data_IF_122238793820
#
_entry.id   IF_122238793820
#
_cell.length_a   1.000
_cell.length_b   1.000
_cell.length_c   1.000
_cell.angle_alpha   90.00
_cell.angle_beta   90.00
_cell.angle_gamma   90.00
#
_symmetry.space_group_name_H-M   'P 1'
#
loop_
_entity.id
_entity.type
_entity.pdbx_description
1 polymer ?
#
# COMPACT_ATOMS: atom_id res chain seq x y z
N UNK A 1 5.75 -8.40 -28.30
CA UNK A 1 4.91 -9.27 -27.10
C UNK A 1 5.41 -10.46 -27.77
N UNK A 2 7.00 -11.32 -27.38
CA UNK A 2 7.29 -12.85 -27.79
C UNK A 2 6.79 -13.62 -27.17
N UNK A 3 5.74 -14.35 -28.12
CA UNK A 3 5.24 -15.83 -27.88
C UNK A 3 5.78 -16.67 -27.49
N UNK A 4 5.98 -17.33 -26.36
CA UNK A 4 6.52 -17.99 -25.64
C UNK A 4 5.52 -19.44 -26.14
N UNK A 5 5.67 -20.01 -27.16
CA UNK A 5 5.37 -21.83 -27.68
C UNK A 5 5.51 -22.50 -26.80
N UNK A 6 4.08 -22.53 -26.02
CA UNK A 6 4.23 -23.34 -25.13
C UNK A 6 4.20 -25.34 -25.27
N UNK A 7 5.06 -25.45 -25.55
CA UNK A 7 4.97 -26.76 -26.46
C UNK A 7 4.76 -27.82 -24.71
N UNK A 8 4.11 -29.17 -24.99
CA UNK A 8 3.70 -30.36 -24.65
C UNK A 8 5.11 -30.53 -23.79
N UNK A 9 4.97 -30.66 -22.20
CA UNK A 9 6.23 -30.84 -21.34
C UNK A 9 6.58 -32.97 -21.27
N UNK A 10 5.43 -33.39 -21.87
CA UNK A 10 5.30 -34.64 -21.92
C UNK A 10 6.84 -35.51 -23.12
N UNK A 11 7.99 -35.61 -22.86
CA UNK A 11 8.96 -36.36 -23.78
C UNK A 11 8.20 -37.64 -24.49
N UNK A 12 7.32 -38.09 -24.72
CA UNK A 12 6.82 -39.19 -25.47
C UNK A 12 5.63 -38.70 -26.21
N UNK A 13 5.37 -37.16 -25.95
CA UNK A 13 4.03 -36.66 -27.31
C UNK A 13 4.64 -36.80 -28.47
N UNK A 14 3.48 -37.45 -29.19
CA UNK A 14 4.04 -37.72 -30.70
C UNK A 14 3.04 -36.57 -31.66
N UNK A 15 2.04 -35.32 -30.56
CA UNK A 15 1.62 -34.31 -31.22
C UNK A 15 2.52 -33.08 -31.60
N UNK A 16 2.83 -32.32 -32.74
CA UNK A 16 3.84 -31.85 -33.66
C UNK A 16 3.70 -30.57 -32.23
N UNK A 17 4.90 -29.97 -32.76
CA UNK A 17 5.67 -29.04 -31.64
C UNK A 17 4.70 -28.10 -32.09
N UNK A 18 3.93 -27.71 -32.94
CA UNK A 18 2.88 -26.54 -33.24
C UNK A 18 1.69 -26.81 -32.31
N UNK A 19 1.45 -27.90 -31.98
CA UNK A 19 0.50 -27.71 -30.60
C UNK A 19 0.66 -26.94 -29.30
N UNK A 20 -0.74 -26.04 -29.07
CA UNK A 20 -0.54 -25.48 -27.75
C UNK A 20 -0.74 -26.04 -26.88
N UNK A 21 0.49 -26.04 -25.88
CA UNK A 21 -0.38 -26.94 -24.36
C UNK A 21 -0.86 -26.24 -23.74
N UNK A 22 -2.60 -26.10 -24.04
CA UNK A 22 -3.37 -25.43 -22.83
C UNK A 22 -3.59 -25.76 -21.69
N UNK A 23 -3.45 -27.15 -21.06
CA UNK A 23 -3.61 -27.47 -19.78
C UNK A 23 -2.36 -27.53 -19.12
N UNK A 24 -2.44 -27.05 -17.78
CA UNK A 24 -1.28 -26.77 -16.92
C UNK A 24 -2.03 -27.93 -15.82
N UNK A 25 -0.32 -28.33 -14.69
CA UNK A 25 -0.72 -28.93 -13.75
C UNK A 25 -1.26 -28.01 -12.84
N UNK A 26 -2.26 -28.63 -11.71
CA UNK A 26 -3.16 -27.78 -10.96
C UNK A 26 -2.69 -27.39 -9.94
N UNK A 27 -1.33 -28.52 -9.59
CA UNK A 27 -0.63 -28.23 -8.57
C UNK A 27 0.83 -26.74 -8.26
N UNK A 28 1.28 -27.09 -9.55
CA UNK A 28 2.64 -25.94 -9.65
C UNK A 28 2.28 -24.75 -10.46
N UNK A 29 1.01 -25.35 -11.38
CA UNK A 29 0.82 -24.24 -13.37
C UNK A 29 1.73 -24.15 -13.85
N UNK A 30 2.97 -24.94 -13.86
CA UNK A 30 4.46 -24.04 -14.51
C UNK A 30 4.68 -25.05 -15.84
N UNK A 31 4.30 -26.41 -15.45
CA UNK A 31 4.07 -27.66 -16.76
C UNK A 31 3.00 -27.44 -17.25
N UNK A 32 3.25 -27.48 -18.69
CA UNK A 32 1.94 -27.56 -19.49
C UNK A 32 2.12 -29.07 -20.14
N UNK A 33 0.72 -29.63 -20.31
CA UNK A 33 0.11 -30.34 -21.26
C UNK A 33 -0.95 -30.22 -22.41
N UNK A 34 -0.62 -30.91 -23.77
CA UNK A 34 -1.61 -30.75 -24.15
C UNK A 34 -2.97 -31.77 -24.54
N UNK A 35 -2.44 -32.66 -23.35
CA UNK A 35 -3.84 -33.53 -23.07
C UNK A 35 -3.59 -34.49 -21.85
N UNK A 36 -4.47 -34.72 -20.86
CA UNK A 36 -4.61 -35.48 -19.67
C UNK A 36 -4.05 -36.81 -20.11
N UNK A 37 -4.16 -37.36 -20.72
CA UNK A 37 -2.80 -38.48 -20.99
C UNK A 37 -2.05 -38.22 -21.11
N UNK A 38 -1.27 -36.73 -21.67
CA UNK A 38 0.46 -36.72 -21.75
C UNK A 38 0.66 -36.27 -20.42
N UNK A 39 0.06 -36.02 -19.23
CA UNK A 39 -0.28 -35.34 -17.88
C UNK A 39 0.11 -36.73 -17.24
N UNK A 40 -0.68 -37.94 -17.36
CA UNK A 40 -0.71 -39.11 -16.88
C UNK A 40 0.70 -39.38 -17.26
N UNK A 41 0.98 -39.86 -18.36
CA UNK A 41 2.19 -39.93 -18.70
C UNK A 41 3.94 -39.39 -17.92
N UNK A 42 3.63 -38.82 -18.00
CA UNK A 42 4.70 -37.50 -17.46
C UNK A 42 4.77 -37.67 -15.88
N UNK A 43 3.58 -38.53 -15.42
CA UNK A 43 3.56 -37.85 -13.85
C UNK A 43 4.79 -38.85 -13.12
N UNK A 44 5.18 -39.52 -13.18
CA UNK A 44 5.89 -40.49 -12.31
C UNK A 44 6.79 -39.47 -11.99
N UNK A 45 7.76 -38.79 -13.21
CA UNK A 45 9.08 -38.30 -13.31
C UNK A 45 8.37 -37.05 -12.80
N UNK A 46 7.54 -35.99 -13.31
CA UNK A 46 6.87 -34.81 -12.46
C UNK A 46 6.95 -34.98 -11.67
N UNK A 47 5.84 -35.56 -10.79
CA UNK A 47 5.73 -35.43 -9.28
C UNK A 47 6.72 -35.12 -8.60
N UNK A 48 7.98 -35.66 -8.76
CA UNK A 48 8.97 -34.94 -7.48
C UNK A 48 9.34 -33.52 -7.75
N UNK A 49 9.38 -33.34 -9.08
CA UNK A 49 9.51 -31.80 -9.26
C UNK A 49 8.56 -30.83 -9.00
N UNK A 50 7.46 -31.25 -9.18
CA UNK A 50 6.01 -30.63 -8.92
C UNK A 50 5.94 -30.30 -7.23
N UNK A 51 6.48 -31.32 -7.05
CA UNK A 51 6.27 -31.16 -5.07
C UNK A 51 7.40 -30.15 -4.83
N UNK A 52 8.18 -30.07 -5.24
CA UNK A 52 9.82 -29.30 -4.75
C UNK A 52 9.22 -27.93 -5.22
N UNK A 53 8.85 -27.77 -6.34
CA UNK A 53 8.45 -26.61 -6.88
C UNK A 53 6.94 -25.66 -6.05
N UNK A 54 6.06 -26.90 -5.48
CA UNK A 54 5.11 -26.22 -4.72
C UNK A 54 5.20 -25.67 -3.16
N UNK A 55 6.40 -26.69 -2.59
CA UNK A 55 7.58 -26.31 -1.49
C UNK A 55 7.98 -24.76 -1.41
N UNK A 56 8.75 -24.91 -2.44
CA UNK A 56 9.92 -23.01 -2.70
C UNK A 56 8.51 -22.36 -2.72
N UNK A 57 7.27 -21.95 -3.70
CA UNK A 57 6.68 -21.29 -3.92
C UNK A 57 5.95 -20.75 -2.74
N UNK A 58 5.56 -21.56 -1.78
CA UNK A 58 5.24 -21.67 -0.89
C UNK A 58 5.86 -21.60 0.83
N UNK A 59 6.91 -21.08 0.38
CA UNK A 59 8.39 -20.52 1.02
C UNK A 59 8.47 -19.29 1.07
N UNK A 60 8.62 -18.89 -0.70
CA UNK A 60 8.92 -17.82 -0.98
C UNK A 60 7.22 -16.74 -0.88
N UNK A 61 6.26 -17.21 -1.11
CA UNK A 61 5.59 -16.51 -0.31
C UNK A 61 5.28 -16.43 1.32
N UNK A 62 5.44 -17.20 2.34
CA UNK A 62 5.89 -16.61 3.42
C UNK A 62 6.88 -15.68 3.64
N UNK A 63 8.08 -15.56 2.92
CA UNK A 63 9.44 -14.56 3.34
C UNK A 63 8.55 -13.10 2.58
N UNK A 64 7.80 -13.40 1.16
CA UNK A 64 7.34 -12.31 0.84
C UNK A 64 6.28 -11.63 1.60
N UNK A 65 5.40 -12.71 2.34
CA UNK A 65 4.07 -12.09 3.35
C UNK A 65 5.19 -11.42 4.68
N UNK A 66 5.93 -12.18 5.11
CA UNK A 66 7.04 -11.83 5.92
C UNK A 66 7.31 -10.05 5.80
N UNK A 67 8.07 -10.38 4.95
CA UNK A 67 9.07 -8.97 4.60
C UNK A 67 8.01 -7.45 4.38
N UNK A 68 6.41 -8.05 3.74
CA UNK A 68 5.31 -7.47 3.60
C UNK A 68 4.72 -6.52 5.11
N UNK A 69 5.00 -7.91 5.84
CA UNK A 69 4.40 -7.21 7.66
C UNK A 69 5.28 -6.48 8.00
N UNK A 70 6.75 -5.98 8.27
CA UNK A 70 7.87 -5.50 8.63
C UNK A 70 7.44 -4.02 8.22
N UNK A 71 7.41 -3.50 9.49
CA UNK A 71 7.32 -2.37 9.90
C UNK A 71 8.21 -1.49 8.89
N UNK A 72 7.61 -0.43 7.76
CA UNK A 72 8.44 -0.16 6.97
C UNK A 72 9.61 1.68 7.59
N UNK A 73 10.77 1.73 7.29
CA UNK A 73 11.43 2.38 7.85
C UNK A 73 11.09 3.49 8.02
N UNK A 74 11.42 4.31 9.08
CA UNK A 74 10.90 5.79 9.82
C UNK A 74 11.72 6.49 8.90
N UNK A 75 11.51 7.45 8.47
CA UNK A 75 12.19 8.93 7.59
C UNK A 75 12.95 9.50 8.44
N UNK A 76 14.12 9.85 8.24
CA UNK A 76 15.47 10.45 8.60
C UNK A 76 15.00 11.59 9.73
N UNK A 77 15.08 11.81 10.82
CA UNK A 77 14.99 12.90 11.47
C UNK A 77 15.40 14.19 11.25
N UNK A 78 16.41 14.63 10.20
CA UNK A 78 17.40 15.54 9.56
C UNK A 78 17.25 16.35 8.48
N UNK A 79 15.73 15.55 8.23
CA UNK A 79 15.30 16.14 6.82
C UNK A 79 13.68 16.26 6.84
N UNK A 80 13.02 17.17 6.28
CA UNK A 80 11.63 17.48 6.19
C UNK A 80 11.41 16.40 4.70
N UNK A 81 10.56 15.24 5.39
CA UNK A 81 9.85 14.07 4.19
C UNK A 81 9.19 14.56 2.84
N UNK A 82 8.55 15.82 3.10
CA UNK A 82 7.67 16.60 1.66
C UNK A 82 8.77 17.17 0.89
N UNK A 83 9.89 18.32 1.41
CA UNK A 83 10.45 19.02 0.23
C UNK A 83 12.01 18.62 0.39
N UNK A 84 11.94 17.74 1.30
CA UNK A 84 13.64 17.55 1.47
C UNK A 84 14.61 18.49 2.01
N UNK A 85 14.03 19.45 2.66
CA UNK A 85 14.90 20.43 3.21
C UNK A 85 15.53 20.19 4.67
N UNK A 86 17.11 20.23 4.46
CA UNK A 86 17.70 19.52 5.84
C UNK A 86 17.30 20.38 6.96
N UNK A 87 16.98 20.41 8.45
CA UNK A 87 16.88 21.02 9.80
C UNK A 87 18.67 21.20 9.76
N UNK A 88 18.49 22.93 9.56
CA UNK A 88 19.85 23.33 10.09
C UNK A 88 19.72 22.79 11.23
N UNK A 89 20.82 21.96 11.93
CA UNK A 89 20.93 22.37 13.32
C UNK A 89 21.12 23.40 13.82
N UNK A 90 20.21 23.78 14.86
CA UNK A 90 20.49 25.34 15.27
C UNK A 90 21.76 24.97 16.37
N UNK A 91 22.85 25.29 15.76
CA UNK A 91 23.98 25.03 16.47
C UNK A 91 23.57 25.17 18.38
N UNK A 92 23.73 24.84 18.70
CA UNK A 92 23.35 24.27 20.54
C UNK A 92 24.50 24.51 20.73
N UNK A 93 25.48 25.64 20.65
CA UNK A 93 26.86 26.05 21.09
C UNK A 93 26.25 26.58 22.35
N UNK A 94 25.01 26.92 23.15
CA UNK A 94 24.46 26.70 23.94
C UNK A 94 24.19 26.47 25.45
N UNK A 95 25.99 26.09 25.77
CA UNK A 95 25.81 24.93 27.22
C UNK A 95 25.46 25.16 28.23
N UNK A 96 24.27 26.09 28.12
CA UNK A 96 23.43 25.92 29.25
C UNK A 96 22.77 24.40 29.34
N UNK A 97 23.05 23.53 29.89
CA UNK A 97 23.05 22.47 30.23
C UNK A 97 21.29 22.28 31.24
N UNK A 98 20.45 22.17 30.82
CA UNK A 98 19.24 22.61 31.29
C UNK A 98 18.79 20.96 31.02
N UNK A 99 18.89 19.86 31.46
CA UNK A 99 18.22 18.31 30.79
C UNK A 99 17.00 18.49 30.44
N UNK A 100 17.00 17.59 29.56
CA UNK A 100 15.18 17.13 28.97
C UNK A 100 14.31 18.46 28.38
N UNK A 101 14.86 18.67 27.04
CA UNK A 101 13.93 19.13 26.02
C UNK A 101 13.89 17.91 24.99
N UNK A 102 13.90 16.75 25.33
CA UNK A 102 13.40 15.68 23.98
C UNK A 102 11.62 16.00 23.24
N UNK A 103 11.34 17.25 23.45
CA UNK A 103 10.36 17.61 22.75
C UNK A 103 10.64 18.86 22.04
N UNK A 104 11.94 19.17 21.57
CA UNK A 104 12.52 20.24 20.81
C UNK A 104 11.86 19.39 18.68
N UNK A 105 11.55 17.85 18.63
CA UNK A 105 11.32 17.51 18.20
C UNK A 105 10.12 17.01 17.50
N UNK A 106 8.74 17.95 17.65
CA UNK A 106 7.63 18.25 17.59
C UNK A 106 6.78 17.53 16.12
N UNK A 107 7.27 17.73 15.36
CA UNK A 107 6.92 17.76 14.31
C UNK A 107 6.70 16.54 13.42
N UNK A 108 7.09 15.16 14.01
CA UNK A 108 7.02 14.33 13.63
C UNK A 108 5.53 13.80 13.88
N UNK A 109 5.20 13.00 12.89
CA UNK A 109 3.62 12.38 12.65
C UNK A 109 4.11 10.94 13.50
N UNK A 110 3.26 10.99 14.89
CA UNK A 110 3.58 9.84 15.65
C UNK A 110 3.60 8.54 15.40
N UNK A 111 2.35 8.46 14.06
CA UNK A 111 1.97 6.94 13.41
C UNK A 111 3.25 6.74 12.36
N UNK A 112 3.56 7.59 11.67
CA UNK A 112 4.52 7.15 10.58
C UNK A 112 6.00 7.62 10.21
N UNK A 113 6.18 8.77 11.30
CA UNK A 113 7.22 9.16 11.76
C UNK A 113 7.83 10.27 10.45
N UNK A 114 7.09 10.72 9.71
CA UNK A 114 6.86 11.29 8.54
C UNK A 114 7.39 13.19 9.34
N UNK A 115 8.74 13.48 8.89
CA UNK A 115 9.25 14.85 9.65
C UNK A 115 8.64 15.72 8.53
N UNK A 116 8.33 16.85 8.82
CA UNK A 116 7.46 18.22 8.44
C UNK A 116 8.29 19.17 8.61
N UNK A 117 9.01 20.49 7.58
CA UNK A 117 9.20 21.22 8.15
C UNK A 117 8.05 22.72 8.54
N UNK A 118 7.99 23.75 9.14
CA UNK A 118 6.68 24.64 9.67
C UNK A 118 5.94 24.95 8.20
N UNK A 119 6.69 25.29 7.07
CA UNK A 119 6.41 25.62 5.85
C UNK A 119 5.57 24.33 5.19
N UNK A 120 6.20 22.79 5.46
CA UNK A 120 5.25 21.84 4.32
C UNK A 120 3.98 21.24 5.44
N UNK A 121 3.91 21.77 6.78
CA UNK A 121 2.67 21.69 7.84
C UNK A 121 1.72 22.55 7.55
N UNK A 122 2.13 24.31 7.04
CA UNK A 122 1.29 25.08 6.67
C UNK A 122 1.17 25.56 5.27
N UNK A 123 1.47 24.59 4.52
CA UNK A 123 1.25 24.77 2.98
C UNK A 123 1.11 23.20 2.69
N UNK A 124 -0.42 23.40 2.09
CA UNK A 124 -1.05 22.65 1.30
C UNK A 124 -0.42 21.94 0.18
N UNK A 125 0.53 22.69 -0.12
CA UNK A 125 1.21 21.91 -1.62
C UNK A 125 2.23 20.78 -1.51
N UNK A 126 3.06 20.50 -0.39
CA UNK A 126 3.94 19.22 -0.46
C UNK A 126 3.57 18.23 0.59
N UNK A 127 2.93 17.84 1.04
CA UNK A 127 2.08 16.76 1.43
C UNK A 127 1.50 16.49 2.74
N UNK A 128 0.31 15.83 2.62
CA UNK A 128 0.11 14.96 4.17
C UNK A 128 1.07 13.71 4.60
N UNK A 129 0.68 13.94 5.50
CA UNK A 129 1.83 12.12 6.32
C UNK A 129 1.34 11.22 5.58
N UNK A 130 2.31 9.88 5.78
CA UNK A 130 2.28 8.70 5.17
C UNK A 130 1.32 8.03 5.64
N UNK A 131 0.50 8.75 6.55
CA UNK A 131 -1.11 7.90 7.43
C UNK A 131 -1.79 7.98 6.31
N UNK A 132 -2.65 6.68 6.14
CA UNK A 132 -3.68 6.73 5.28
C UNK A 132 -4.78 7.03 5.30
N UNK A 133 -5.76 7.29 6.73
CA UNK A 133 -6.47 7.76 8.00
C UNK A 133 -6.37 9.70 8.37
N UNK A 134 -5.22 9.87 8.56
CA UNK A 134 -4.69 11.10 8.95
C UNK A 134 -4.02 12.22 8.47
N UNK A 135 -3.58 13.13 8.73
CA UNK A 135 -2.57 13.99 8.42
C UNK A 135 -2.28 14.75 9.95
N UNK A 136 -0.90 14.10 10.33
CA UNK A 136 -0.31 14.37 11.52
C UNK A 136 -1.17 14.30 12.57
N UNK A 137 -2.00 13.13 12.30
CA UNK A 137 -3.16 12.92 13.82
C UNK A 137 -4.10 13.38 13.46
N UNK A 138 -4.69 14.22 12.61
CA UNK A 138 -5.89 15.04 12.28
C UNK A 138 -6.55 13.77 11.09
N UNK A 139 -7.50 13.63 11.81
CA UNK A 139 -8.17 12.56 10.81
C UNK A 139 -8.62 12.84 9.42
N UNK A 140 -8.26 12.40 7.96
CA UNK A 140 -8.86 12.89 6.90
C UNK A 140 -10.51 13.18 6.50
N UNK A 141 -11.34 12.72 7.76
CA UNK A 141 -12.45 12.63 7.97
C UNK A 141 -13.20 13.83 8.41
N UNK A 142 -12.55 14.62 8.37
CA UNK A 142 -13.28 16.09 9.44
C UNK A 142 -12.63 17.11 8.01
N UNK A 143 -11.92 16.57 6.94
CA UNK A 143 -11.45 17.86 6.35
C UNK A 143 -11.99 17.69 4.92
N UNK A 144 -12.46 18.47 4.06
CA UNK A 144 -12.56 18.39 2.53
C UNK A 144 -12.04 17.55 1.95
N UNK A 145 -12.34 16.81 0.78
CA UNK A 145 -11.72 16.14 -0.06
C UNK A 145 -10.71 17.45 -0.69
N UNK A 146 -9.12 16.89 -0.63
CA UNK A 146 -8.26 16.99 -0.94
C UNK A 146 -7.34 15.99 -2.26
N UNK A 147 -6.71 16.34 -3.08
CA UNK A 147 -5.89 15.66 -4.05
C UNK A 147 -4.65 14.83 -3.27
N UNK A 148 -4.37 15.38 -2.36
CA UNK A 148 -3.17 15.17 -1.21
C UNK A 148 -3.14 14.23 0.26
N UNK A 149 -4.85 14.48 0.40
CA UNK A 149 -4.82 13.87 1.38
C UNK A 149 -4.67 11.82 0.91
N UNK A 150 -4.48 11.47 2.18
CA UNK A 150 -4.32 9.67 1.37
C UNK A 150 -3.13 9.11 1.51
N UNK A 151 -1.97 10.12 1.46
CA UNK A 151 -0.59 9.73 1.41
C UNK A 151 0.20 9.23 0.63
N UNK A 152 1.34 9.40 -0.22
CA UNK A 152 2.21 8.59 -1.07
C UNK A 152 1.69 9.21 -2.71
N UNK A 153 1.24 10.17 -2.58
CA UNK A 153 0.52 10.13 -4.11
C UNK A 153 -1.17 9.98 -4.08
N UNK A 154 -1.54 9.07 -3.33
CA UNK A 154 -3.00 8.55 -3.45
C UNK A 154 -4.01 9.62 -2.64
N UNK A 155 -4.96 9.91 -3.40
CA UNK A 155 -6.30 10.53 -2.97
C UNK A 155 -7.04 9.31 -1.51
N UNK A 156 -7.50 9.69 -0.43
CA UNK A 156 -8.22 9.16 0.41
C UNK A 156 -9.36 9.47 -0.02
N UNK A 157 -9.85 7.69 -0.30
CA UNK A 157 -11.00 7.39 -0.26
C UNK A 157 -12.00 6.55 0.51
N UNK A 158 -12.16 7.07 1.63
CA UNK A 158 -12.77 6.80 2.82
C UNK A 158 -13.46 8.30 3.55
N UNK A 159 -14.53 7.59 4.10
CA UNK A 159 -15.78 8.55 4.97
C UNK A 159 -14.68 9.49 4.90
N UNK A 160 -15.97 10.76 4.74
CA UNK A 160 -15.57 12.24 5.02
C UNK A 160 -16.94 13.14 5.44
N UNK A 161 -16.60 13.78 6.69
CA UNK A 161 -18.03 14.48 7.48
C UNK A 161 -17.25 15.75 7.77
N UNK A 162 -16.77 16.84 6.88
CA UNK A 162 -16.04 17.67 7.21
C UNK A 162 -17.57 18.67 7.87
N UNK A 163 -17.04 19.73 9.14
CA UNK A 163 -18.12 20.41 9.66
C UNK A 163 -19.09 21.49 8.54
N UNK A 164 -19.14 22.29 8.82
CA UNK A 164 -20.14 23.52 8.25
C UNK A 164 -20.07 23.18 6.46
N UNK A 165 -20.14 22.03 6.05
CA UNK A 165 -20.03 21.77 4.45
C UNK A 165 -21.11 21.54 3.89
N UNK A 166 -21.89 20.76 4.73
CA UNK A 166 -23.34 20.28 5.15
C UNK A 166 -24.45 20.96 4.75
N UNK A 167 -24.06 22.22 5.73
CA UNK A 167 -25.14 23.42 5.35
C UNK A 167 -24.88 24.25 3.49
N UNK A 168 -23.93 23.99 3.22
CA UNK A 168 -23.58 24.72 2.35
C UNK A 168 -24.18 23.86 0.87
N UNK A 169 -23.94 22.29 1.06
CA UNK A 169 -24.33 21.56 0.25
C UNK A 169 -24.99 20.19 0.78
N UNK A 170 -25.99 19.93 1.06
CA UNK A 170 -26.61 18.87 1.75
C UNK A 170 -26.73 17.88 0.92
N UNK A 171 -26.64 18.28 -0.36
CA UNK A 171 -27.08 16.76 -1.65
C UNK A 171 -25.68 15.99 -1.64
N UNK A 172 -24.36 16.96 -1.08
CA UNK A 172 -23.02 15.72 -1.56
C UNK A 172 -23.08 15.22 0.01
N UNK A 173 -24.01 15.19 0.87
CA UNK A 173 -24.23 13.99 2.30
C UNK A 173 -25.00 12.99 2.11
N UNK A 174 -24.65 11.92 2.66
CA UNK A 174 -25.82 10.72 2.73
C UNK A 174 -27.42 11.44 3.52
N UNK A 175 -28.40 10.44 3.55
CA UNK A 175 -29.59 11.40 4.06
C UNK A 175 -29.92 10.64 5.00
N UNK A 176 -29.15 9.74 5.73
CA UNK A 176 -29.05 9.37 7.10
C UNK A 176 -27.79 9.23 7.77
N UNK A 177 -27.42 9.65 9.26
CA UNK A 177 -26.27 9.51 9.81
C UNK A 177 -26.07 8.18 9.93
N UNK A 178 -24.35 7.99 10.00
CA UNK A 178 -23.73 6.55 10.10
C UNK A 178 -22.48 6.39 10.70
N UNK A 179 -22.11 5.52 11.29
CA UNK A 179 -20.64 5.48 11.91
C UNK A 179 -19.86 5.93 10.80
N UNK A 180 -19.28 6.61 10.83
CA UNK A 180 -17.69 7.06 9.61
C UNK A 180 -16.96 5.39 10.19
N UNK A 181 -16.24 5.38 9.02
CA UNK A 181 -15.56 4.40 9.02
C UNK A 181 -13.64 4.72 9.07
N UNK A 182 -13.79 5.69 9.72
CA UNK A 182 -12.46 6.41 9.83
C UNK A 182 -12.18 6.77 11.34
N UNK A 183 -12.93 7.16 11.75
CA UNK A 183 -12.85 7.86 13.66
C UNK A 183 -14.19 7.11 13.97
N UNK A 184 -15.20 6.54 13.56
CA UNK A 184 -16.47 5.81 14.45
C UNK A 184 -17.31 6.98 14.68
N UNK A 185 -17.06 7.95 14.62
CA UNK A 185 -18.33 8.97 14.99
C UNK A 185 -19.49 8.94 14.01
N UNK A 186 -20.81 9.12 14.65
CA UNK A 186 -21.47 8.92 14.01
C UNK A 186 -22.31 10.28 13.73
N UNK A 187 -22.22 10.38 11.88
CA UNK A 187 -22.13 12.34 11.23
C UNK A 187 -23.13 11.64 9.92
N UNK A 188 -23.53 12.63 9.34
CA UNK A 188 -23.30 12.33 7.78
C UNK A 188 -22.37 12.58 7.27
N UNK A 189 -22.08 11.19 6.40
CA UNK A 189 -20.90 11.01 5.75
C UNK A 189 -21.15 11.50 4.16
N UNK A 190 -20.22 12.16 4.02
CA UNK A 190 -20.26 12.55 2.00
C UNK A 190 -20.23 11.61 1.23
N UNK A 191 -21.13 11.92 0.02
CA UNK A 191 -21.21 10.47 -1.29
C UNK A 191 -20.13 10.01 -1.84
N UNK A 192 -19.62 8.76 -1.95
CA UNK A 192 -18.37 8.34 -2.88
C UNK A 192 -18.66 9.35 -3.74
N UNK A 193 -19.56 9.61 -4.74
CA UNK A 193 -19.45 10.96 -5.89
C UNK A 193 -18.64 12.23 -5.59
N UNK A 194 -18.83 12.88 -4.58
CA UNK A 194 -18.09 13.78 -4.10
C UNK A 194 -17.09 13.69 -3.51
N UNK A 195 -16.21 12.61 -3.33
CA UNK A 195 -15.18 12.69 -2.64
C UNK A 195 -13.44 12.79 -3.43
N UNK A 196 -13.87 12.82 -5.12
CA UNK A 196 -13.21 13.87 -5.64
C UNK A 196 -12.71 14.72 -6.10
#
# INVERSE_FOLDING_TARGET
MSEKSTSCSNPECKKPTSFVATKQCAACHKTRYCSVPCSKADWPKHKKVCFSEKRINAMLDQINAAEAAKPKPRPSKKSCTGCGVKFTEHDSDNEDEDEESEDALADACGECGYMCCESCISDTSNGSCHCHNSNFGSPYCSFPPRWYHGGRGKSYVGDRHPEGEREDKPEGFEASPRACGNCGEVDYCMKKQYLK
#
